data_IF_951882902413
#
_entry.id   IF_951882902413
#
_cell.length_a   1.000
_cell.length_b   1.000
_cell.length_c   1.000
_cell.angle_alpha   90.00
_cell.angle_beta   90.00
_cell.angle_gamma   90.00
#
_symmetry.space_group_name_H-M   'P 1'
#
loop_
_entity.id
_entity.type
_entity.pdbx_description
1 polymer ?
#
# COMPACT_ATOMS: atom_id res chain seq x y z
N UNK A 1 -8.81 3.32 -54.58
CA UNK A 1 -9.09 1.55 -54.33
C UNK A 1 -7.27 1.11 -54.24
N UNK A 2 -8.24 0.29 -52.66
CA UNK A 2 -6.79 -0.60 -51.94
C UNK A 2 -8.07 -1.41 -51.26
N UNK A 3 -7.82 -2.41 -51.50
CA UNK A 3 -8.81 -3.36 -50.95
C UNK A 3 -8.40 -4.65 -49.72
N UNK A 4 -8.73 -3.79 -48.74
CA UNK A 4 -8.72 -5.13 -47.57
C UNK A 4 -9.40 -5.75 -47.55
N UNK A 5 -9.96 -7.08 -47.44
CA UNK A 5 -10.80 -7.70 -46.92
C UNK A 5 -10.90 -8.43 -45.54
N UNK A 6 -11.87 -7.84 -44.89
CA UNK A 6 -12.84 -8.22 -43.61
C UNK A 6 -13.21 -10.10 -43.36
N UNK A 7 -12.67 -10.62 -43.05
CA UNK A 7 -13.44 -11.72 -42.75
C UNK A 7 -13.08 -12.77 -41.62
N UNK A 8 -14.38 -12.88 -41.01
CA UNK A 8 -14.35 -13.63 -39.71
C UNK A 8 -14.27 -15.40 -39.60
N UNK A 9 -14.24 -15.46 -38.06
CA UNK A 9 -13.78 -17.18 -37.90
C UNK A 9 -14.73 -17.64 -38.41
N UNK A 10 -13.85 -19.04 -37.93
CA UNK A 10 -14.97 -20.00 -37.77
C UNK A 10 -14.41 -21.02 -36.27
N UNK A 11 -15.37 -20.74 -35.29
CA UNK A 11 -15.10 -22.19 -34.34
C UNK A 11 -16.26 -22.77 -34.83
N UNK A 12 -15.41 -24.01 -34.39
CA UNK A 12 -16.07 -25.29 -34.19
C UNK A 12 -15.56 -26.13 -33.47
N UNK A 13 -16.43 -27.46 -32.89
CA UNK A 13 -15.18 -28.18 -31.79
C UNK A 13 -15.35 -29.49 -31.76
N UNK A 14 -14.67 -30.58 -30.43
CA UNK A 14 -15.05 -31.92 -30.39
C UNK A 14 -13.50 -32.36 -29.84
N UNK A 15 -13.66 -32.95 -28.90
CA UNK A 15 -12.34 -34.06 -28.12
C UNK A 15 -12.96 -33.99 -26.71
N UNK A 16 -13.94 -34.45 -26.12
CA UNK A 16 -13.75 -34.99 -24.78
C UNK A 16 -12.66 -36.24 -24.47
N UNK A 17 -11.93 -35.82 -23.11
CA UNK A 17 -10.92 -36.96 -23.46
C UNK A 17 -10.10 -36.48 -21.58
N UNK A 18 -11.13 -36.95 -20.75
CA UNK A 18 -10.89 -37.19 -19.30
C UNK A 18 -9.38 -36.33 -19.06
N UNK A 19 -9.77 -35.22 -18.62
CA UNK A 19 -8.97 -34.63 -16.84
C UNK A 19 -8.72 -35.66 -16.00
N UNK A 20 -7.95 -36.58 -16.02
CA UNK A 20 -7.31 -36.63 -14.63
C UNK A 20 -6.23 -36.16 -13.68
N UNK A 21 -6.77 -36.17 -12.97
CA UNK A 21 -5.87 -34.96 -11.78
C UNK A 21 -3.86 -35.33 -11.69
N UNK A 22 -3.62 -34.72 -12.27
CA UNK A 22 -1.97 -34.43 -12.75
C UNK A 22 -2.09 -32.84 -11.90
N UNK A 23 -1.86 -32.70 -10.86
CA UNK A 23 -1.19 -31.81 -10.36
C UNK A 23 0.19 -31.61 -10.75
N UNK A 24 0.25 -30.56 -11.28
CA UNK A 24 1.88 -30.20 -12.13
C UNK A 24 2.79 -30.07 -10.93
N UNK A 25 3.57 -31.08 -10.69
CA UNK A 25 4.65 -31.44 -9.58
C UNK A 25 5.77 -30.38 -10.32
N UNK A 26 5.31 -29.15 -10.13
CA UNK A 26 6.02 -28.01 -10.24
C UNK A 26 7.56 -28.28 -9.68
N UNK A 27 8.25 -29.12 -9.95
CA UNK A 27 10.13 -29.61 -9.48
C UNK A 27 10.96 -28.32 -10.13
N UNK A 28 10.84 -27.17 -10.09
CA UNK A 28 11.88 -26.86 -10.16
C UNK A 28 12.39 -26.12 -8.74
N UNK A 29 13.34 -26.17 -7.77
CA UNK A 29 13.60 -25.55 -6.69
C UNK A 29 13.93 -23.98 -7.25
N UNK A 30 12.72 -22.88 -6.60
CA UNK A 30 12.97 -21.40 -7.19
C UNK A 30 14.05 -21.25 -6.34
N UNK A 31 15.43 -20.51 -6.79
CA UNK A 31 16.75 -20.41 -6.76
C UNK A 31 16.55 -19.63 -5.19
N UNK A 32 15.17 -18.81 -4.96
CA UNK A 32 15.22 -17.44 -3.65
C UNK A 32 14.66 -18.94 -2.54
N UNK A 33 14.85 -20.34 -2.97
CA UNK A 33 14.28 -21.65 -1.47
C UNK A 33 15.53 -22.14 -1.26
N UNK A 34 16.52 -22.16 -2.34
CA UNK A 34 17.49 -23.04 -2.08
C UNK A 34 18.28 -22.99 -0.68
N UNK A 35 17.71 -24.03 -0.29
CA UNK A 35 18.98 -24.32 1.29
C UNK A 35 17.56 -23.47 2.48
N UNK A 36 16.53 -23.55 2.43
CA UNK A 36 15.35 -23.68 3.01
C UNK A 36 14.56 -24.56 3.14
N UNK A 37 14.92 -24.51 4.97
CA UNK A 37 13.53 -25.98 5.30
C UNK A 37 12.33 -25.77 5.14
N UNK A 38 11.70 -26.95 4.85
CA UNK A 38 9.82 -26.61 4.00
C UNK A 38 9.55 -25.71 5.51
N UNK A 39 9.64 -25.83 6.43
CA UNK A 39 9.40 -24.63 7.34
C UNK A 39 9.11 -23.12 6.93
N UNK A 40 10.56 -22.83 6.67
CA UNK A 40 11.07 -21.82 6.58
C UNK A 40 10.45 -20.87 4.70
N UNK A 41 10.44 -22.67 4.03
CA UNK A 41 9.15 -22.03 2.73
C UNK A 41 7.71 -21.77 3.11
N UNK A 42 7.05 -22.57 3.72
CA UNK A 42 5.76 -21.79 4.37
C UNK A 42 5.51 -20.77 4.88
N UNK A 43 6.64 -20.49 5.41
CA UNK A 43 6.38 -19.12 6.27
C UNK A 43 6.49 -17.74 5.27
N UNK A 44 7.12 -17.79 4.11
CA UNK A 44 7.63 -17.40 2.86
C UNK A 44 6.39 -17.16 1.99
N UNK A 45 5.68 -18.47 1.77
CA UNK A 45 4.75 -18.40 0.92
C UNK A 45 3.47 -17.59 1.61
N UNK A 46 3.30 -17.82 3.10
CA UNK A 46 2.24 -17.30 3.88
C UNK A 46 2.62 -15.92 4.09
N UNK A 47 3.68 -15.31 4.03
CA UNK A 47 3.78 -14.11 4.12
C UNK A 47 4.05 -12.94 3.01
N UNK A 48 4.34 -14.20 1.60
CA UNK A 48 3.72 -13.34 0.33
C UNK A 48 1.99 -13.68 0.41
N UNK A 49 1.35 -14.51 0.52
CA UNK A 49 0.17 -14.51 0.63
C UNK A 49 -0.56 -13.08 1.36
N UNK A 50 -0.43 -12.55 2.67
CA UNK A 50 -1.11 -11.68 3.31
C UNK A 50 -0.75 -10.90 2.84
N UNK A 51 0.86 -10.47 2.06
CA UNK A 51 0.92 -9.43 0.97
C UNK A 51 -0.16 -9.10 0.37
N UNK A 52 -0.31 -9.84 -0.58
CA UNK A 52 -1.05 -9.81 -1.96
C UNK A 52 -2.35 -10.23 -1.26
N UNK A 53 -2.79 -10.29 0.21
CA UNK A 53 -4.54 -10.12 0.61
C UNK A 53 -4.58 -8.76 0.67
N UNK A 54 -3.47 -8.09 1.63
CA UNK A 54 -3.29 -6.60 1.76
C UNK A 54 -3.49 -5.44 0.59
N UNK A 55 -2.57 -6.12 -0.52
CA UNK A 55 -2.70 -5.11 -2.05
C UNK A 55 -4.63 -5.64 -2.82
N UNK A 56 -5.15 -6.79 -2.22
CA UNK A 56 -5.96 -7.25 -2.45
C UNK A 56 -7.65 -6.12 -2.60
N UNK A 57 -7.37 -6.16 -0.65
CA UNK A 57 -7.99 -5.43 -0.22
C UNK A 57 -7.97 -4.11 -0.37
N UNK A 58 -6.51 -3.28 -0.76
CA UNK A 58 -6.65 -1.83 -0.90
C UNK A 58 -7.44 -1.62 -2.50
N UNK A 59 -6.88 -2.88 -3.79
CA UNK A 59 -7.39 -2.27 -4.59
C UNK A 59 -9.13 -2.84 -5.05
N UNK A 60 -9.38 -3.41 -3.95
CA UNK A 60 -10.82 -3.48 -3.86
C UNK A 60 -11.81 -2.43 -4.18
N UNK A 61 -11.14 -1.21 -2.92
CA UNK A 61 -11.82 -0.48 -2.83
C UNK A 61 -11.80 0.56 -4.07
N UNK A 62 -10.81 0.26 -5.34
CA UNK A 62 -10.99 1.06 -6.17
C UNK A 62 -11.39 0.45 -7.31
N UNK A 63 -11.40 -0.85 -7.59
CA UNK A 63 -12.13 -1.47 -7.96
C UNK A 63 -13.17 -3.31 -7.58
N UNK A 64 -14.00 -2.90 -7.81
CA UNK A 64 -15.42 -3.42 -7.11
C UNK A 64 -15.29 -5.21 -7.73
N UNK A 65 -14.72 -5.26 -8.58
CA UNK A 65 -14.57 -6.70 -9.45
C UNK A 65 -13.07 -7.40 -8.35
N UNK A 66 -12.22 -6.99 -7.85
CA UNK A 66 -11.48 -7.14 -6.66
C UNK A 66 -11.68 -7.62 -5.63
N UNK A 67 -12.78 -7.00 -4.93
CA UNK A 67 -13.43 -7.11 -3.85
C UNK A 67 -14.15 -8.87 -4.00
N UNK A 68 -14.25 -9.52 -4.82
CA UNK A 68 -14.60 -10.53 -4.38
C UNK A 68 -14.33 -11.78 -4.70
N UNK A 69 -13.11 -11.66 -4.51
CA UNK A 69 -11.88 -12.55 -3.80
C UNK A 69 -11.20 -11.90 -3.04
N UNK A 70 -11.64 -11.46 -2.14
CA UNK A 70 -11.02 -11.15 -0.70
C UNK A 70 -11.67 -12.07 0.19
N UNK A 71 -12.84 -12.10 0.19
CA UNK A 71 -13.39 -13.54 1.83
C UNK A 71 -12.68 -15.07 1.13
N UNK A 72 -13.06 -15.27 0.08
CA UNK A 72 -12.85 -16.54 -0.32
C UNK A 72 -11.17 -16.70 0.15
N UNK A 73 -10.15 -15.92 -0.38
CA UNK A 73 -8.77 -15.95 -0.07
C UNK A 73 -8.55 -15.79 1.61
N UNK A 74 -9.04 -14.83 2.33
CA UNK A 74 -9.04 -14.36 3.43
C UNK A 74 -9.19 -15.96 4.32
N UNK A 75 -10.37 -16.56 4.14
CA UNK A 75 -10.97 -17.89 4.52
C UNK A 75 -9.69 -18.77 4.33
N UNK A 76 -9.02 -18.64 3.34
CA UNK A 76 -8.15 -20.43 3.11
C UNK A 76 -6.54 -19.02 3.44
N UNK A 77 -6.17 -18.38 3.27
CA UNK A 77 -4.99 -17.74 3.96
C UNK A 77 -5.61 -18.08 5.90
N UNK A 78 -6.48 -17.92 6.82
CA UNK A 78 -6.88 -18.12 8.02
C UNK A 78 -6.68 -19.59 7.97
N UNK A 79 -6.98 -20.63 7.58
CA UNK A 79 -6.75 -21.71 7.05
C UNK A 79 -4.89 -22.67 7.20
N UNK A 80 -4.76 -21.78 6.32
CA UNK A 80 -3.42 -22.18 6.31
C UNK A 80 -1.70 -21.56 7.74
N UNK A 81 -2.33 -20.27 8.04
CA UNK A 81 -2.26 -20.25 9.27
C UNK A 81 -2.36 -21.09 10.21
N UNK A 82 -3.89 -21.59 10.69
CA UNK A 82 -3.55 -22.22 11.47
C UNK A 82 -3.47 -23.70 11.35
N UNK A 83 -2.96 -24.52 10.19
CA UNK A 83 -2.14 -25.74 10.13
C UNK A 83 -1.16 -25.57 10.38
N UNK A 84 -0.56 -24.08 9.76
CA UNK A 84 0.74 -23.99 10.05
C UNK A 84 1.23 -23.99 11.75
N UNK A 85 0.23 -23.17 12.02
CA UNK A 85 1.21 -23.15 13.65
C UNK A 85 0.40 -24.49 14.30
N UNK A 86 -0.35 -25.37 14.22
CA UNK A 86 -0.71 -26.84 14.85
C UNK A 86 0.31 -27.89 14.38
N UNK A 87 0.87 -27.51 12.97
CA UNK A 87 2.27 -28.68 12.61
C UNK A 87 3.67 -27.64 13.40
N UNK A 88 3.72 -26.98 13.97
CA UNK A 88 4.63 -26.32 14.82
C UNK A 88 4.67 -27.03 16.13
N UNK A 89 3.70 -26.63 16.59
CA UNK A 89 3.28 -27.23 18.19
C UNK A 89 3.21 -28.41 17.61
N UNK A 90 3.06 -29.74 16.81
CA UNK A 90 3.03 -31.08 16.63
C UNK A 90 4.74 -31.38 16.34
N UNK A 91 5.62 -30.73 15.89
CA UNK A 91 6.77 -30.63 15.85
C UNK A 91 7.59 -30.92 17.02
N UNK A 92 7.10 -29.66 18.08
CA UNK A 92 7.75 -29.09 19.14
C UNK A 92 7.65 -30.51 20.08
N UNK A 93 6.05 -30.64 20.33
CA UNK A 93 5.53 -32.22 20.95
C UNK A 93 6.25 -33.46 20.57
N UNK A 94 6.64 -33.48 19.34
CA UNK A 94 7.46 -34.55 18.82
C UNK A 94 9.24 -34.72 19.40
N UNK A 95 9.69 -33.64 19.71
CA UNK A 95 11.12 -32.96 19.62
C UNK A 95 10.80 -33.53 21.65
N UNK A 96 9.74 -32.97 22.85
CA UNK A 96 9.39 -33.35 23.79
C UNK A 96 8.98 -34.89 24.02
N UNK A 97 8.41 -35.25 23.12
CA UNK A 97 8.43 -36.62 23.20
C UNK A 97 9.22 -37.63 22.84
N UNK A 98 10.10 -37.20 22.13
CA UNK A 98 12.22 -38.01 22.26
C UNK A 98 12.83 -37.55 23.42
N UNK A 99 12.63 -36.20 23.38
CA UNK A 99 13.32 -35.81 25.13
C UNK A 99 13.08 -36.92 25.79
N UNK A 100 11.89 -36.60 26.31
CA UNK A 100 10.89 -37.89 27.74
C UNK A 100 11.51 -39.23 27.16
N UNK A 101 11.25 -39.97 25.94
CA UNK A 101 11.84 -40.75 25.46
C UNK A 101 13.42 -41.41 26.37
N UNK A 102 14.27 -40.32 25.83
CA UNK A 102 15.90 -40.81 25.92
C UNK A 102 16.19 -40.46 26.93
N UNK A 103 15.18 -39.79 27.92
CA UNK A 103 15.14 -39.22 29.58
C UNK A 103 14.83 -41.14 30.14
N UNK A 104 14.12 -41.49 29.84
CA UNK A 104 13.76 -42.92 30.48
C UNK A 104 14.67 -43.91 29.97
N UNK A 105 15.37 -44.02 28.49
CA UNK A 105 16.49 -44.86 28.29
C UNK A 105 17.22 -44.24 29.48
N UNK A 106 18.06 -43.60 29.53
CA UNK A 106 18.81 -42.80 30.50
C UNK A 106 18.93 -43.19 31.75
N UNK A 107 17.20 -43.34 32.53
CA UNK A 107 17.54 -43.84 33.33
C UNK A 107 17.25 -45.04 34.09
N UNK A 108 16.97 -45.85 32.65
CA UNK A 108 16.99 -47.83 32.84
C UNK A 108 18.50 -47.81 33.13
N UNK A 109 19.30 -47.11 31.86
CA UNK A 109 21.07 -47.40 31.94
C UNK A 109 21.73 -47.36 33.26
N UNK A 110 21.19 -46.76 34.46
CA UNK A 110 21.58 -46.43 35.47
C UNK A 110 21.35 -47.25 36.77
N UNK A 111 20.10 -47.98 36.42
CA UNK A 111 19.65 -49.54 37.20
C UNK A 111 20.68 -50.46 36.64
N UNK A 112 21.26 -51.40 37.85
CA UNK A 112 21.76 -52.39 37.67
C UNK A 112 21.10 -53.73 36.97
N UNK A 113 21.46 -54.25 35.76
CA UNK A 113 20.43 -55.05 35.08
C UNK A 113 18.97 -54.13 34.81
N UNK A 114 19.04 -52.88 34.41
CA UNK A 114 17.43 -52.45 34.18
C UNK A 114 17.60 -52.90 32.68
N UNK A 115 16.33 -52.76 31.93
CA UNK A 115 15.72 -53.14 30.71
C UNK A 115 15.44 -51.59 29.91
N UNK A 116 16.27 -51.02 29.36
CA UNK A 116 15.67 -49.73 28.86
C UNK A 116 14.65 -49.58 27.89
N UNK A 117 14.56 -50.79 27.05
CA UNK A 117 13.50 -50.81 26.01
C UNK A 117 12.09 -51.25 27.01
N UNK A 118 12.10 -51.63 28.09
CA UNK A 118 10.93 -51.88 28.96
C UNK A 118 10.32 -51.16 29.38
N UNK A 119 11.55 -49.78 29.79
CA UNK A 119 11.42 -48.73 30.61
C UNK A 119 10.82 -47.70 30.07
N UNK A 120 11.22 -47.77 28.50
CA UNK A 120 10.94 -46.47 27.70
C UNK A 120 9.94 -46.56 26.46
N UNK A 121 9.16 -47.77 27.14
CA UNK A 121 8.13 -48.38 26.19
C UNK A 121 7.03 -47.52 25.97
N UNK A 122 6.21 -47.20 27.16
CA UNK A 122 5.63 -46.03 27.72
C UNK A 122 5.70 -44.89 26.62
N UNK A 123 6.48 -44.28 26.65
CA UNK A 123 7.09 -43.09 25.87
C UNK A 123 7.65 -43.45 24.65
N UNK A 124 7.86 -44.21 24.02
CA UNK A 124 8.31 -44.70 22.56
C UNK A 124 7.19 -44.78 21.98
N UNK A 125 5.44 -45.13 22.40
CA UNK A 125 4.44 -45.07 22.11
C UNK A 125 3.95 -44.00 21.93
N UNK A 126 4.16 -42.88 22.65
CA UNK A 126 3.69 -41.56 23.38
C UNK A 126 4.79 -40.74 21.74
N UNK A 127 5.89 -40.97 21.62
CA UNK A 127 6.78 -40.68 20.43
C UNK A 127 6.02 -40.89 19.57
N UNK A 128 5.16 -42.45 18.83
CA UNK A 128 4.86 -42.73 17.67
C UNK A 128 3.45 -41.99 17.30
N UNK A 129 2.81 -41.81 18.37
CA UNK A 129 1.29 -41.05 18.51
C UNK A 129 1.93 -39.64 17.94
N UNK A 130 2.86 -38.78 18.32
CA UNK A 130 3.29 -37.43 17.85
C UNK A 130 3.70 -37.46 16.86
N UNK A 131 4.49 -38.33 16.17
CA UNK A 131 4.79 -38.45 14.83
C UNK A 131 3.38 -38.58 13.74
N UNK A 132 2.82 -39.43 14.15
CA UNK A 132 1.63 -39.51 13.06
C UNK A 132 0.90 -38.35 13.24
N UNK A 133 0.78 -37.97 14.18
CA UNK A 133 0.23 -36.43 14.49
C UNK A 133 0.52 -35.26 13.70
N UNK A 134 2.20 -35.23 13.67
CA UNK A 134 3.33 -34.18 13.19
C UNK A 134 2.73 -34.27 11.43
N UNK A 135 3.47 -35.85 11.41
CA UNK A 135 2.78 -36.26 9.58
C UNK A 135 1.91 -35.84 9.08
N UNK A 136 0.91 -35.98 9.55
CA UNK A 136 -0.78 -35.23 9.07
C UNK A 136 -1.31 -34.06 9.40
N UNK A 137 -0.68 -33.35 10.39
CA UNK A 137 -0.20 -31.63 10.30
C UNK A 137 0.48 -30.83 9.35
N UNK A 138 1.68 -31.48 8.86
CA UNK A 138 2.30 -31.06 8.23
C UNK A 138 2.02 -31.55 6.60
N UNK A 139 1.13 -32.32 6.42
CA UNK A 139 0.69 -32.62 5.10
C UNK A 139 -0.48 -31.26 4.76
N UNK A 140 -1.30 -31.61 6.01
CA UNK A 140 -2.27 -30.42 6.10
C UNK A 140 -2.08 -29.05 5.43
N UNK A 141 -1.07 -28.51 6.44
CA UNK A 141 0.00 -27.07 6.57
C UNK A 141 0.24 -27.05 4.97
N UNK A 142 0.96 -27.93 4.19
CA UNK A 142 1.77 -27.95 2.67
C UNK A 142 0.75 -27.87 2.29
N UNK A 143 -0.51 -28.73 1.96
CA UNK A 143 -1.10 -28.52 1.43
C UNK A 143 -1.95 -27.14 0.94
N UNK A 144 -2.35 -26.43 2.41
CA UNK A 144 -3.19 -25.31 2.36
C UNK A 144 -2.04 -24.20 2.20
N UNK A 145 -0.83 -24.09 2.70
CA UNK A 145 -0.17 -23.09 1.89
C UNK A 145 -0.18 -23.08 0.55
N UNK A 146 -0.24 -24.22 0.25
CA UNK A 146 0.20 -24.19 -1.82
C UNK A 146 -0.88 -23.66 -2.15
N UNK A 147 -2.11 -24.22 -1.60
CA UNK A 147 -3.46 -23.76 -2.17
C UNK A 147 -3.13 -22.18 -2.00
N UNK A 148 -2.91 -21.51 -0.41
CA UNK A 148 -2.85 -19.94 -0.30
C UNK A 148 -2.04 -19.07 -1.36
N UNK A 149 -0.66 -19.59 -1.48
CA UNK A 149 0.28 -19.53 -2.79
C UNK A 149 -0.59 -19.07 -4.27
N UNK A 150 -1.50 -20.14 -4.41
CA UNK A 150 -1.44 -20.37 -5.80
C UNK A 150 -2.83 -19.25 -5.88
N UNK A 151 -3.61 -19.03 -4.87
CA UNK A 151 -4.49 -17.61 -4.55
C UNK A 151 -3.98 -16.40 -4.79
N UNK A 152 -2.97 -16.20 -4.39
CA UNK A 152 -2.28 -15.04 -4.11
C UNK A 152 -1.60 -14.68 -5.23
N UNK A 153 -0.70 -15.58 -6.52
CA UNK A 153 -0.94 -15.86 -7.58
C UNK A 153 -1.66 -15.14 -8.78
N UNK A 154 -2.57 -15.83 -8.77
CA UNK A 154 -4.36 -15.60 -9.31
C UNK A 154 -4.68 -14.21 -8.97
N UNK A 155 -4.45 -13.68 -7.88
CA UNK A 155 -5.14 -12.30 -7.25
C UNK A 155 -4.31 -11.26 -7.96
N UNK A 156 -2.68 -11.94 -8.07
CA UNK A 156 -1.53 -10.95 -8.74
C UNK A 156 -1.81 -10.53 -9.82
N UNK A 157 -2.39 -11.58 -10.88
CA UNK A 157 -2.34 -11.86 -12.24
C UNK A 157 -4.15 -11.39 -12.56
N UNK A 158 -4.82 -11.15 -11.49
CA UNK A 158 -5.95 -10.75 -11.58
C UNK A 158 -5.86 -8.83 -10.91
N UNK A 159 -4.96 -8.69 -10.23
CA UNK A 159 -4.81 -6.92 -9.99
C UNK A 159 -4.08 -6.69 -11.20
N UNK A 160 -2.93 -7.16 -12.09
CA UNK A 160 -2.57 -6.42 -12.72
C UNK A 160 -3.48 -6.43 -14.42
N UNK A 161 -4.39 -7.47 -14.24
CA UNK A 161 -5.36 -6.95 -15.38
C UNK A 161 -6.20 -6.23 -15.20
N UNK A 162 -6.41 -6.33 -14.11
CA UNK A 162 -7.85 -5.10 -13.97
C UNK A 162 -7.24 -3.56 -14.09
N UNK A 163 -6.35 -3.76 -13.27
CA UNK A 163 -5.49 -2.17 -13.01
C UNK A 163 -4.93 -1.66 -14.45
N UNK A 164 -4.86 -2.68 -15.41
CA UNK A 164 -4.76 -2.03 -17.07
C UNK A 164 -5.63 -1.84 -17.52
N UNK A 165 -6.81 -2.36 -17.33
CA UNK A 165 -8.58 -2.74 -18.05
C UNK A 165 -8.97 -1.09 -17.65
N UNK A 166 -9.08 -0.61 -16.48
CA UNK A 166 -9.09 0.43 -15.63
C UNK A 166 -7.96 1.62 -15.55
N UNK A 167 -6.81 1.28 -15.66
CA UNK A 167 -5.89 2.36 -15.85
C UNK A 167 -6.29 4.43 -16.05
N UNK A 168 -6.97 4.20 -17.63
CA UNK A 168 -7.56 5.47 -17.96
C UNK A 168 -8.47 5.69 -17.04
N UNK A 169 -9.55 5.32 -16.82
CA UNK A 169 -10.66 5.68 -15.55
C UNK A 169 -9.94 5.92 -14.58
N UNK A 170 -8.84 5.10 -13.51
CA UNK A 170 -8.28 5.39 -12.34
C UNK A 170 -7.25 6.84 -12.39
N UNK A 171 -6.45 6.91 -14.02
CA UNK A 171 -5.75 8.04 -13.99
C UNK A 171 -6.90 9.17 -13.97
N UNK A 172 -7.70 8.90 -14.70
CA UNK A 172 -9.02 10.65 -14.60
C UNK A 172 -9.28 10.89 -13.34
N UNK A 173 -9.73 9.74 -12.41
CA UNK A 173 -10.24 9.79 -10.87
C UNK A 173 -9.25 10.37 -10.40
N UNK A 174 -7.81 9.79 -10.76
CA UNK A 174 -6.79 10.55 -9.43
C UNK A 174 -6.26 12.08 -9.96
N UNK A 175 -6.70 12.17 -11.53
CA UNK A 175 -6.52 13.34 -12.07
C UNK A 175 -7.48 14.74 -11.36
N UNK A 176 -8.66 14.12 -11.55
CA UNK A 176 -9.80 15.00 -10.18
C UNK A 176 -9.74 15.31 -8.99
N UNK A 177 -9.03 14.53 -8.58
CA UNK A 177 -9.31 14.31 -6.64
C UNK A 177 -8.18 15.07 -6.73
N UNK A 178 -6.82 15.12 -7.13
CA UNK A 178 -5.92 16.66 -7.56
C UNK A 178 -6.25 17.68 -7.87
N UNK A 179 -7.23 18.10 -8.91
CA UNK A 179 -8.10 19.14 -8.91
C UNK A 179 -8.41 19.87 -7.89
N UNK A 180 -9.66 19.21 -7.30
CA UNK A 180 -10.07 19.45 -6.30
C UNK A 180 -8.89 20.01 -5.56
N UNK A 181 -7.71 19.23 -4.73
CA UNK A 181 -7.31 19.62 -4.08
C UNK A 181 -6.43 21.00 -4.66
N UNK A 182 -5.72 21.24 -5.77
CA UNK A 182 -4.85 21.85 -6.22
C UNK A 182 -5.77 23.58 -5.60
N UNK A 183 -7.15 23.13 -6.33
CA UNK A 183 -8.11 24.20 -6.32
C UNK A 183 -8.36 25.29 -5.05
N UNK A 184 -8.04 24.16 -3.73
CA UNK A 184 -8.16 24.53 -2.07
C UNK A 184 -7.25 24.92 -1.85
N UNK A 185 -5.68 24.12 -2.19
CA UNK A 185 -4.55 25.24 -2.40
C UNK A 185 -4.32 26.54 -2.80
N UNK A 186 -5.25 26.97 -3.77
CA UNK A 186 -4.87 28.17 -4.37
C UNK A 186 -6.07 29.40 -3.58
N UNK A 187 -7.10 28.90 -3.17
CA UNK A 187 -7.82 29.55 -2.27
C UNK A 187 -7.36 29.99 -1.10
N UNK A 188 -6.94 29.11 -0.36
CA UNK A 188 -6.08 28.96 0.96
C UNK A 188 -5.04 30.40 0.63
N UNK A 189 -4.44 30.17 -0.25
CA UNK A 189 -3.02 31.07 -0.70
C UNK A 189 -3.96 32.81 -0.57
N UNK A 190 -4.76 32.41 -1.77
CA UNK A 190 -5.75 34.21 -1.80
C UNK A 190 -5.90 34.64 -0.80
N UNK A 191 -6.55 32.98 0.24
CA UNK A 191 -6.95 33.60 1.35
C UNK A 191 -6.11 34.19 2.92
N UNK A 192 -5.04 33.74 2.82
CA UNK A 192 -3.26 34.06 3.05
C UNK A 192 -3.31 35.22 3.28
N UNK A 193 -3.65 35.66 1.90
CA UNK A 193 -2.85 37.22 0.98
C UNK A 193 -4.00 37.95 1.53
N UNK A 194 -5.17 38.05 1.65
CA UNK A 194 -6.05 39.11 2.23
C UNK A 194 -5.97 39.62 3.75
N UNK A 195 -5.94 38.45 4.37
CA UNK A 195 -5.24 38.45 5.65
C UNK A 195 -4.77 39.03 5.99
N UNK A 196 -3.17 38.61 5.33
CA UNK A 196 -2.29 39.41 5.83
C UNK A 196 -2.11 40.96 5.27
N UNK A 197 -2.67 41.25 3.97
CA UNK A 197 -2.96 42.54 3.86
C UNK A 197 -3.53 43.49 4.92
N UNK A 198 -4.86 42.81 5.05
CA UNK A 198 -5.84 43.19 5.92
C UNK A 198 -5.09 43.55 7.32
N UNK A 199 -3.89 42.81 7.84
CA UNK A 199 -3.27 42.82 9.08
C UNK A 199 -2.25 44.28 9.02
N UNK A 200 -1.98 44.10 7.43
CA UNK A 200 -0.86 45.21 7.17
C UNK A 200 -1.68 46.69 7.47
N UNK A 201 -2.38 46.36 7.00
CA UNK A 201 -3.81 47.78 6.70
C UNK A 201 -3.83 48.63 8.17
N UNK A 202 -4.07 47.42 9.20
CA UNK A 202 -4.60 47.97 10.50
C UNK A 202 -3.49 48.56 11.19
N UNK A 203 -2.27 47.74 11.11
CA UNK A 203 -1.05 47.79 11.69
C UNK A 203 -0.61 49.68 10.96
N UNK A 204 -0.64 49.71 9.69
CA UNK A 204 -0.60 51.58 9.26
C UNK A 204 -1.68 52.07 9.54
N UNK A 205 -2.87 52.09 9.73
CA UNK A 205 -3.79 53.01 10.70
C UNK A 205 -3.45 53.20 12.04
N UNK A 206 -2.92 51.94 12.68
CA UNK A 206 -2.48 52.34 14.22
C UNK A 206 -1.19 52.92 14.56
N UNK A 207 -0.51 52.43 13.28
CA UNK A 207 0.58 53.69 13.61
C UNK A 207 0.39 55.16 12.94
N UNK A 208 -0.32 55.48 11.73
CA UNK A 208 -0.61 56.69 11.67
C UNK A 208 -1.46 57.65 13.12
N UNK A 209 -2.37 56.56 13.70
CA UNK A 209 -2.90 57.37 14.41
C UNK A 209 -2.11 57.64 15.78
N UNK A 210 -1.01 56.78 16.33
CA UNK A 210 -0.06 56.80 16.95
C UNK A 210 0.83 58.27 16.86
N UNK A 211 1.01 58.57 15.24
CA UNK A 211 1.62 59.72 14.96
C UNK A 211 1.08 61.13 14.65
N UNK A 212 -0.51 60.96 14.89
CA UNK A 212 -1.50 62.35 14.60
C UNK A 212 -1.50 62.66 16.29
N UNK A 213 -1.53 61.39 16.99
CA UNK A 213 -1.92 61.89 18.41
C UNK A 213 -0.52 61.67 19.57
N UNK A 214 0.28 62.55 19.22
CA UNK A 214 1.56 62.75 20.07
C UNK A 214 1.81 62.70 21.65
N UNK A 215 0.57 62.83 22.00
CA UNK A 215 0.54 62.87 23.75
C UNK A 215 0.21 61.53 24.12
N UNK A 216 -0.26 60.38 23.60
CA UNK A 216 -0.58 59.44 23.55
C UNK A 216 0.90 58.34 23.81
N UNK A 217 1.23 58.71 24.83
CA UNK A 217 2.83 57.87 24.88
C UNK A 217 2.50 56.39 25.61
N UNK A 218 1.35 55.90 25.47
CA UNK A 218 1.38 54.23 25.64
C UNK A 218 0.67 53.29 24.31
N UNK A 219 0.11 54.84 23.34
CA UNK A 219 0.17 53.84 22.20
C UNK A 219 1.14 54.28 21.06
N UNK A 220 2.28 55.21 21.53
CA UNK A 220 3.57 54.97 21.04
C UNK A 220 4.50 53.99 21.58
N UNK A 221 4.44 53.44 22.74
CA UNK A 221 5.39 52.62 23.41
C UNK A 221 5.05 51.28 22.78
N UNK A 222 3.29 50.87 22.48
CA UNK A 222 2.66 49.75 22.46
C UNK A 222 3.40 49.56 20.46
N UNK A 223 3.28 51.00 19.58
CA UNK A 223 3.90 50.80 18.22
C UNK A 223 5.27 50.36 18.45
N UNK A 224 6.42 51.46 18.65
CA UNK A 224 7.59 51.57 18.94
C UNK A 224 7.97 49.66 19.71
N UNK A 225 7.19 49.02 20.72
CA UNK A 225 7.46 47.66 20.78
C UNK A 225 6.90 46.73 20.18
N UNK A 226 5.91 46.95 19.38
CA UNK A 226 5.58 46.15 18.34
C UNK A 226 6.68 45.74 17.25
N UNK A 227 7.47 44.40 17.32
CA UNK A 227 7.94 43.84 16.23
C UNK A 227 8.08 43.50 14.28
N UNK A 228 6.78 43.49 14.41
CA UNK A 228 6.28 43.98 12.98
C UNK A 228 6.32 45.15 12.49
N UNK A 229 7.64 45.03 11.46
CA UNK A 229 7.53 46.42 10.04
C UNK A 229 7.55 45.06 9.08
N UNK A 230 6.44 45.90 8.53
CA UNK A 230 6.51 44.78 7.40
C UNK A 230 7.84 45.00 6.14
N UNK A 231 8.48 45.75 5.94
CA UNK A 231 9.48 46.19 5.24
C UNK A 231 10.70 46.25 5.83
N UNK A 232 10.98 45.53 6.99
CA UNK A 232 12.34 45.22 7.93
C UNK A 232 12.87 43.71 7.76
N UNK A 233 14.00 43.58 6.95
CA UNK A 233 14.62 42.59 7.26
C UNK A 233 15.31 43.03 9.04
N UNK A 234 15.24 42.27 9.93
CA UNK A 234 15.62 42.65 11.35
C UNK A 234 17.17 41.87 10.88
N UNK A 235 18.02 42.88 10.69
CA UNK A 235 19.06 42.78 10.91
C UNK A 235 19.51 41.25 11.75
N UNK A 236 20.34 40.02 11.25
CA UNK A 236 20.91 38.72 12.10
C UNK A 236 19.43 37.93 12.54
N UNK A 237 18.42 38.27 11.83
CA UNK A 237 17.09 37.23 11.60
C UNK A 237 16.92 36.65 10.38
N UNK A 238 16.27 35.02 10.50
CA UNK A 238 15.91 34.57 9.07
C UNK A 238 14.67 34.73 8.78
N UNK A 239 14.09 35.97 9.40
CA UNK A 239 12.49 35.80 9.01
C UNK A 239 12.37 36.35 7.75
N UNK A 240 11.95 36.08 6.56
CA UNK A 240 11.52 36.49 5.27
C UNK A 240 10.54 37.40 5.45
N UNK A 241 10.56 38.99 4.85
CA UNK A 241 10.16 40.37 5.18
C UNK A 241 8.84 40.25 4.16
N UNK A 242 8.03 40.82 4.60
CA UNK A 242 6.21 40.89 4.06
C UNK A 242 6.54 40.85 2.52
N UNK A 243 7.23 41.52 1.80
CA UNK A 243 7.33 41.69 0.53
C UNK A 243 8.04 40.13 -0.04
N UNK A 244 9.08 39.69 0.40
CA UNK A 244 9.08 38.16 0.40
C UNK A 244 8.03 37.36 0.21
N UNK A 245 7.40 37.39 1.69
CA UNK A 245 6.25 36.44 1.53
C UNK A 245 5.22 36.83 0.89
N UNK A 246 4.86 37.65 0.30
CA UNK A 246 3.91 38.21 -0.74
C UNK A 246 4.31 37.98 -1.98
N UNK A 247 5.56 38.06 -2.06
CA UNK A 247 6.72 37.31 -3.56
C UNK A 247 6.31 35.52 -3.26
N UNK A 248 6.59 35.21 -2.74
CA UNK A 248 6.28 33.55 -2.52
C UNK A 248 5.09 33.33 -2.84
N UNK A 249 3.76 33.80 -1.84
CA UNK A 249 2.70 33.51 -2.34
C UNK A 249 2.68 33.76 -3.63
N UNK A 250 2.47 34.54 -4.09
CA UNK A 250 2.19 35.13 -5.57
C UNK A 250 2.78 33.96 -6.77
N UNK A 251 4.15 33.25 -6.42
CA UNK A 251 4.42 32.24 -7.10
C UNK A 251 3.99 31.23 -6.87
N UNK A 252 3.38 30.31 -5.82
CA UNK A 252 2.54 29.37 -5.67
C UNK A 252 1.49 29.27 -6.58
N UNK A 253 0.33 29.87 -6.73
CA UNK A 253 -0.60 30.23 -7.79
C UNK A 253 -0.04 29.66 -9.46
N UNK A 254 1.39 30.18 -9.35
CA UNK A 254 1.81 29.98 -10.67
C UNK A 254 2.45 28.54 -10.72
N UNK A 255 3.26 27.63 -9.70
CA UNK A 255 3.91 26.80 -9.80
C UNK A 255 2.60 25.64 -9.65
N UNK A 256 1.53 25.50 -9.05
CA UNK A 256 0.60 24.64 -9.10
C UNK A 256 -0.53 24.40 -10.11
N UNK A 257 -0.11 25.82 -10.93
CA UNK A 257 -1.07 26.21 -12.23
C UNK A 257 -0.72 25.56 -13.72
N UNK A 258 -1.74 25.65 -14.28
CA UNK A 258 -1.64 25.90 -15.57
C UNK A 258 -1.14 27.16 -16.40
N UNK A 259 -0.01 27.08 -16.39
CA UNK A 259 0.92 28.26 -17.20
C UNK A 259 0.55 28.73 -18.02
N UNK A 260 -0.02 29.73 -18.50
CA UNK A 260 -0.11 30.03 -19.93
C UNK A 260 1.13 30.80 -19.85
N UNK A 261 1.75 30.55 -21.28
CA UNK A 261 3.12 30.49 -22.05
C UNK A 261 3.62 31.80 -21.63
N UNK A 262 3.09 32.96 -20.57
CA UNK A 262 3.71 34.41 -20.53
C UNK A 262 4.18 34.46 -19.06
N UNK A 263 3.84 33.54 -18.77
CA UNK A 263 5.29 33.21 -17.15
C UNK A 263 6.85 33.13 -17.32
N UNK A 264 7.53 33.51 -16.53
CA UNK A 264 8.98 33.24 -17.18
C UNK A 264 9.44 32.62 -17.27
N UNK A 265 10.48 31.55 -17.74
CA UNK A 265 10.44 30.28 -18.45
C UNK A 265 11.33 29.37 -16.99
N UNK A 266 11.39 29.80 -16.14
CA UNK A 266 12.37 29.33 -15.17
C UNK A 266 11.61 28.10 -14.60
N UNK A 267 10.69 27.61 -14.24
CA UNK A 267 9.40 27.24 -14.12
C UNK A 267 9.23 25.85 -15.17
N UNK A 268 9.49 24.24 -14.65
CA UNK A 268 9.70 22.92 -15.30
C UNK A 268 8.19 22.78 -16.43
N UNK A 269 8.20 22.43 -17.50
CA UNK A 269 6.98 22.14 -18.76
C UNK A 269 5.99 21.41 -17.61
N UNK A 270 6.30 20.61 -16.24
CA UNK A 270 5.20 20.00 -15.98
C UNK A 270 4.04 20.15 -15.41
N UNK A 271 3.80 21.75 -15.37
CA UNK A 271 2.39 21.83 -14.87
C UNK A 271 1.74 22.48 -15.83
N UNK A 272 2.44 22.46 -17.32
CA UNK A 272 1.15 23.32 -18.26
C UNK A 272 1.17 21.72 -19.33
N UNK A 273 1.90 20.50 -18.88
CA UNK A 273 1.39 19.06 -19.54
C UNK A 273 0.75 18.35 -18.97
N UNK A 274 0.98 18.74 -17.39
CA UNK A 274 -0.19 18.29 -16.38
C UNK A 274 -1.79 18.44 -16.43
N UNK A 275 -1.61 20.10 -16.89
CA UNK A 275 -2.98 20.87 -16.94
C UNK A 275 -3.56 20.25 -18.28
N UNK A 276 -3.09 19.96 -19.47
CA UNK A 276 -3.26 19.48 -21.04
C UNK A 276 -4.15 18.22 -20.40
N UNK A 277 -3.29 17.17 -19.51
CA UNK A 277 -4.04 16.13 -18.89
C UNK A 277 -5.34 15.93 -18.61
N UNK A 278 -5.54 16.56 -16.92
CA UNK A 278 -6.64 17.32 -16.34
C UNK A 278 -7.82 17.68 -17.53
N UNK A 279 -7.19 18.59 -18.38
CA UNK A 279 -8.39 19.28 -19.41
C UNK A 279 -8.72 18.54 -20.36
N UNK A 280 -8.46 17.44 -21.00
CA UNK A 280 -8.25 16.23 -21.53
C UNK A 280 -9.25 15.33 -21.21
N UNK A 281 -8.90 14.61 -19.81
CA UNK A 281 -10.08 13.87 -18.57
C UNK A 281 -11.14 14.54 -18.63
N UNK A 282 -11.40 15.77 -18.74
CA UNK A 282 -12.49 16.41 -18.44
C UNK A 282 -13.65 16.08 -19.15
N UNK A 283 -13.17 16.50 -21.02
CA UNK A 283 -13.25 16.65 -21.95
C UNK A 283 -13.99 15.31 -22.19
N UNK A 284 -12.69 14.25 -22.29
CA UNK A 284 -13.07 13.16 -22.46
C UNK A 284 -14.82 12.30 -21.30
N UNK A 285 -14.73 12.99 -20.56
CA UNK A 285 -16.15 12.30 -19.51
C UNK A 285 -17.21 13.20 -19.77
N UNK A 286 -16.88 14.56 -20.19
CA UNK A 286 -18.62 15.40 -20.91
C UNK A 286 -18.39 14.09 -21.86
N UNK A 287 -17.79 13.89 -23.21
CA UNK A 287 -18.11 12.83 -24.12
C UNK A 287 -18.99 11.49 -23.58
N UNK A 288 -18.27 10.78 -22.61
CA UNK A 288 -19.00 9.62 -22.34
C UNK A 288 -20.45 10.04 -22.19
N UNK A 289 -20.80 10.83 -21.14
CA UNK A 289 -21.79 11.16 -20.39
C UNK A 289 -22.71 11.83 -21.59
N UNK A 290 -22.36 12.31 -22.52
CA UNK A 290 -23.35 12.86 -23.59
C UNK A 290 -24.26 11.78 -24.84
N UNK A 291 -22.98 10.27 -24.54
CA UNK A 291 -23.14 9.01 -25.31
C UNK A 291 -24.26 8.00 -24.62
N UNK A 292 -24.54 8.36 -23.06
CA UNK A 292 -25.43 7.84 -22.81
C UNK A 292 -27.16 8.62 -22.26
N UNK A 293 -27.34 9.01 -23.01
CA UNK A 293 -28.46 10.53 -22.61
C UNK A 293 -29.38 10.04 -24.13
#
# INVERSE_FOLDING_TARGET
MVKSTFHPDPIHPSGGGIVTDSTPVISGEDPLTAGMTDAEKRDLDLAEARKMLAALKGGAFEIPTLGSLVKPFEDRLERADRFHLDAEDADRAVTDAKRTRDAHEAAALRVPNGDPVATAAGAQKTLDEALKRAQNLNRLANTTVLLARNDALAARTRIRRDYRANADRLTRERLRTFEAERTAAIEAVAEAQRRIRRATSAFGNVRGMASQLPEDDRLRALVSKSSFSPNDRRAGTNQPTLAAVLQHLDTIPFRLGYGDDRAPRAYPVIGASFGEAVKIAAEEDAAANSDSA
#
